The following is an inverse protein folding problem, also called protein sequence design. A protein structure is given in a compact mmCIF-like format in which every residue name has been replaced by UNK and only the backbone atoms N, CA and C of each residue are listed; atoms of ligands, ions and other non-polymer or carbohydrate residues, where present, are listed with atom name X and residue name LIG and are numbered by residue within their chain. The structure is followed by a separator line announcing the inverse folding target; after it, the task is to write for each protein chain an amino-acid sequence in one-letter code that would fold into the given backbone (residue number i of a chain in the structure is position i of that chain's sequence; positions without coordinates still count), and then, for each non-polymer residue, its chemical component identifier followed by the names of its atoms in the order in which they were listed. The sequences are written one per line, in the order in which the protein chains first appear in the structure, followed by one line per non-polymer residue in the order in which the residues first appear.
data_IF_865605280839
#
_entry.id   IF_865605280839
#
_cell.length_a   1.000
_cell.length_b   1.000
_cell.length_c   1.000
_cell.angle_alpha   90.00
_cell.angle_beta   90.00
_cell.angle_gamma   90.00
#
_symmetry.space_group_name_H-M   'P 1'
#
loop_
_entity.id
_entity.type
_entity.pdbx_description
1 polymer ?
#
# COMPACT_ATOMS: atom_id res chain seq x y z
N UNK A 1 14.10 -18.34 30.80
CA UNK A 1 12.94 -18.96 30.76
C UNK A 1 12.36 -19.44 29.42
N UNK A 2 12.33 -20.95 29.63
CA UNK A 2 11.77 -21.78 28.45
C UNK A 2 10.41 -21.53 28.41
N UNK A 3 9.66 -21.44 27.49
CA UNK A 3 8.27 -21.18 27.23
C UNK A 3 6.98 -22.45 26.74
N UNK A 4 6.44 -23.23 27.32
CA UNK A 4 5.79 -24.03 26.17
C UNK A 4 4.63 -23.00 25.27
N UNK A 5 4.71 -23.52 23.69
CA UNK A 5 4.45 -22.74 23.34
C UNK A 5 3.48 -23.53 21.64
N UNK A 6 2.59 -23.06 21.23
CA UNK A 6 1.97 -23.72 20.15
C UNK A 6 2.47 -22.86 18.82
N UNK A 7 2.88 -24.29 17.57
CA UNK A 7 3.50 -23.08 16.40
C UNK A 7 2.06 -22.67 15.44
N UNK A 8 2.39 -21.39 15.20
CA UNK A 8 1.36 -21.03 14.25
C UNK A 8 1.42 -21.70 13.01
N UNK A 9 2.27 -22.38 12.63
CA UNK A 9 2.10 -22.93 11.07
C UNK A 9 1.71 -24.58 11.19
N UNK A 10 2.41 -25.20 11.95
CA UNK A 10 2.07 -26.83 12.03
C UNK A 10 1.13 -26.73 13.27
N UNK A 11 0.80 -25.98 14.52
CA UNK A 11 -0.12 -26.84 15.20
C UNK A 11 0.60 -27.01 16.38
N UNK A 12 2.01 -27.88 16.33
CA UNK A 12 2.60 -28.37 17.56
C UNK A 12 3.27 -27.99 18.66
N UNK A 13 2.76 -27.93 19.49
CA UNK A 13 3.84 -27.75 20.88
C UNK A 13 4.91 -28.02 20.83
N UNK A 14 5.79 -26.69 21.20
CA UNK A 14 7.41 -26.51 21.47
C UNK A 14 7.68 -25.76 22.74
N UNK A 15 9.16 -25.95 22.86
CA UNK A 15 9.80 -24.90 23.88
C UNK A 15 10.45 -23.79 23.32
N UNK A 16 9.91 -22.69 23.32
CA UNK A 16 10.34 -21.03 23.03
C UNK A 16 11.28 -20.85 24.13
N UNK A 17 12.34 -20.45 23.48
CA UNK A 17 13.47 -19.72 23.70
C UNK A 17 12.76 -18.58 24.84
N UNK A 18 12.69 -18.00 23.53
CA UNK A 18 11.74 -16.41 23.99
C UNK A 18 10.37 -16.22 23.57
N UNK A 19 9.70 -15.07 24.52
CA UNK A 19 8.53 -14.76 24.30
C UNK A 19 8.00 -14.54 23.19
N UNK A 20 8.54 -13.93 22.31
CA UNK A 20 8.67 -14.11 20.36
C UNK A 20 8.48 -15.14 19.79
N UNK A 21 8.92 -16.24 20.35
CA UNK A 21 8.71 -17.51 19.57
C UNK A 21 7.03 -18.02 19.23
N UNK A 22 7.16 -17.76 17.46
CA UNK A 22 5.90 -18.34 16.77
C UNK A 22 6.19 -19.82 16.28
N UNK A 23 7.47 -20.18 15.89
CA UNK A 23 7.07 -21.43 15.37
C UNK A 23 8.17 -22.03 16.29
N UNK A 24 7.73 -23.34 15.96
CA UNK A 24 9.00 -24.76 16.23
C UNK A 24 10.17 -25.21 15.92
N UNK A 25 10.23 -24.57 14.57
CA UNK A 25 11.33 -24.98 13.88
C UNK A 25 11.38 -24.07 12.73
N UNK A 26 12.79 -24.30 12.04
CA UNK A 26 13.02 -23.31 10.60
C UNK A 26 12.41 -23.78 9.86
N UNK A 27 11.85 -24.79 9.53
CA UNK A 27 11.10 -25.07 8.38
C UNK A 27 9.71 -24.43 8.21
N UNK A 28 9.21 -24.21 9.72
CA UNK A 28 7.87 -23.65 10.11
C UNK A 28 8.42 -21.91 9.89
N UNK A 29 9.05 -22.04 9.93
CA UNK A 29 9.55 -20.03 9.83
C UNK A 29 9.79 -19.77 8.56
N UNK A 30 10.54 -20.36 7.69
CA UNK A 30 10.49 -20.60 6.24
C UNK A 30 8.76 -20.34 5.55
N UNK A 31 8.10 -21.36 5.80
CA UNK A 31 6.91 -21.49 5.43
C UNK A 31 5.99 -19.97 5.12
N UNK A 32 6.14 -19.66 7.32
CA UNK A 32 5.35 -18.47 6.97
C UNK A 32 5.98 -17.25 6.39
N UNK A 33 7.35 -16.93 6.39
CA UNK A 33 7.99 -16.06 5.63
C UNK A 33 7.57 -15.79 4.12
N UNK A 34 8.31 -17.26 3.59
CA UNK A 34 7.28 -17.26 2.22
C UNK A 34 5.93 -16.79 2.05
N UNK A 35 4.82 -16.98 2.93
CA UNK A 35 3.84 -17.02 2.62
C UNK A 35 3.41 -15.21 3.17
N UNK A 36 3.87 -14.77 3.69
CA UNK A 36 3.97 -13.62 4.38
C UNK A 36 4.45 -12.08 3.30
N UNK A 37 5.66 -13.21 2.59
CA UNK A 37 6.39 -12.30 0.75
C UNK A 37 5.18 -12.66 -0.10
N UNK A 38 4.79 -13.58 0.10
CA UNK A 38 3.68 -13.51 -1.41
C UNK A 38 2.57 -12.34 -1.21
N UNK A 39 1.49 -12.01 -0.08
CA UNK A 39 0.95 -11.13 0.61
C UNK A 39 1.29 -10.14 0.24
N UNK A 40 2.60 -9.54 0.70
CA UNK A 40 3.19 -8.15 0.57
C UNK A 40 3.07 -8.05 -0.98
N UNK A 41 3.85 -8.70 -1.64
CA UNK A 41 4.18 -8.74 -3.30
C UNK A 41 2.56 -9.03 -4.33
N UNK A 42 1.60 -9.55 -3.67
CA UNK A 42 0.37 -9.22 -4.00
C UNK A 42 -0.67 -8.05 -3.93
N UNK A 43 -0.20 -7.48 -3.02
CA UNK A 43 -0.38 -5.74 -2.03
C UNK A 43 0.12 -4.84 -2.70
N UNK A 44 1.89 -4.97 -3.16
CA UNK A 44 2.40 -3.64 -3.54
C UNK A 44 2.20 -4.06 -5.25
N UNK A 45 1.52 -5.20 -6.07
CA UNK A 45 1.52 -5.53 -7.14
C UNK A 45 0.18 -4.67 -8.08
N UNK A 46 -0.81 -4.76 -6.41
CA UNK A 46 -2.54 -4.01 -6.63
C UNK A 46 -2.14 -2.66 -6.30
N UNK A 47 -1.14 -2.28 -5.46
CA UNK A 47 -1.24 -0.76 -5.48
C UNK A 47 -0.67 -0.02 -6.48
N UNK A 48 0.60 -0.56 -7.22
CA UNK A 48 0.84 0.08 -8.76
C UNK A 48 -0.45 -0.39 -9.87
N UNK A 49 -0.87 -1.36 -9.53
CA UNK A 49 -1.66 -1.31 -10.63
C UNK A 49 -3.03 -0.11 -10.44
N UNK A 50 -3.43 -0.12 -9.34
CA UNK A 50 -4.49 1.47 -9.17
C UNK A 50 -3.67 2.71 -9.12
N UNK A 51 -2.51 2.32 -8.70
CA UNK A 51 -1.49 4.29 -9.00
C UNK A 51 -1.82 4.22 -10.59
N UNK A 52 -1.07 3.31 -11.37
CA UNK A 52 -1.38 3.81 -12.83
C UNK A 52 -2.63 3.42 -13.60
N UNK A 53 -3.62 3.13 -12.78
CA UNK A 53 -5.07 3.10 -13.62
C UNK A 53 -5.29 4.73 -13.14
N UNK A 54 -5.00 5.18 -11.52
CA UNK A 54 -5.02 6.47 -11.30
C UNK A 54 -4.59 8.26 -12.15
N UNK A 55 -3.42 7.46 -12.68
CA UNK A 55 -2.32 8.44 -13.10
C UNK A 55 -3.23 8.14 -14.72
N UNK A 56 -3.79 7.62 -15.32
CA UNK A 56 -4.32 7.49 -16.60
C UNK A 56 -6.04 8.12 -16.65
N UNK A 57 -6.14 8.39 -15.33
CA UNK A 57 -7.52 8.97 -15.48
C UNK A 57 -6.98 10.76 -14.64
N UNK A 58 -5.80 11.26 -14.62
CA UNK A 58 -5.76 12.46 -14.73
C UNK A 58 -5.82 13.60 -15.60
N UNK A 59 -6.05 14.48 -16.24
CA UNK A 59 -6.60 15.06 -17.33
C UNK A 59 -5.13 15.35 -17.75
N UNK A 60 -4.59 15.30 -18.76
CA UNK A 60 -3.33 16.46 -19.52
C UNK A 60 -3.43 17.78 -18.99
N UNK A 61 -2.16 18.67 -18.74
CA UNK A 61 -2.26 19.45 -18.70
C UNK A 61 -2.46 20.82 -19.39
N UNK A 62 -2.67 20.03 -21.30
CA UNK A 62 -3.03 20.80 -21.87
C UNK A 62 -5.30 21.25 -21.76
N UNK A 63 -5.56 19.90 -21.71
CA UNK A 63 -7.11 19.78 -21.17
C UNK A 63 -7.26 20.78 -20.19
N UNK A 64 -6.41 20.43 -19.19
CA UNK A 64 -6.64 21.67 -18.06
C UNK A 64 -6.70 23.25 -18.29
N UNK A 65 -5.40 23.51 -19.10
CA UNK A 65 -5.30 24.85 -19.58
C UNK A 65 -6.67 25.28 -20.55
N UNK A 66 -6.98 24.56 -21.20
CA UNK A 66 -8.20 25.17 -22.16
C UNK A 66 -9.83 25.52 -21.24
N UNK A 67 -9.71 24.35 -20.04
CA UNK A 67 -10.79 24.43 -19.35
C UNK A 67 -10.36 25.98 -18.68
N UNK A 68 -9.06 26.19 -17.96
CA UNK A 68 -9.21 27.56 -17.18
C UNK A 68 -9.42 28.83 -18.33
N UNK A 69 -9.17 28.77 -19.42
CA UNK A 69 -9.31 29.86 -20.55
C UNK A 69 -11.07 29.72 -20.85
N UNK A 70 -11.31 28.81 -20.71
CA UNK A 70 -12.93 28.98 -20.88
C UNK A 70 -13.64 29.34 -19.67
N UNK A 71 -13.16 29.38 -18.93
CA UNK A 71 -13.62 30.15 -17.47
C UNK A 71 -13.02 31.79 -17.50
N UNK A 72 -12.60 32.06 -18.49
CA UNK A 72 -11.59 33.09 -18.01
C UNK A 72 -10.20 33.63 -17.23
N UNK A 73 -9.88 32.10 -16.83
CA UNK A 73 -8.92 32.17 -15.66
C UNK A 73 -8.02 32.20 -16.37
N UNK A 74 -6.78 32.53 -15.70
CA UNK A 74 -5.01 32.17 -15.87
C UNK A 74 -4.95 30.62 -15.01
N UNK A 75 -4.06 29.24 -15.87
CA UNK A 75 -3.84 28.63 -15.03
C UNK A 75 -3.59 28.79 -13.34
N UNK A 76 -2.78 29.48 -13.04
CA UNK A 76 -2.82 29.85 -11.64
C UNK A 76 -3.55 30.32 -10.87
N UNK A 77 -4.66 31.03 -11.24
CA UNK A 77 -5.90 31.56 -10.53
C UNK A 77 -7.10 30.12 -10.56
N UNK A 78 -6.99 29.28 -11.86
CA UNK A 78 -7.69 28.12 -11.97
C UNK A 78 -7.49 27.33 -10.57
N UNK A 79 -5.90 27.03 -10.56
CA UNK A 79 -5.39 25.84 -9.45
C UNK A 79 -5.86 26.61 -8.04
N UNK A 80 -5.95 28.19 -8.04
CA UNK A 80 -5.77 28.59 -6.49
C UNK A 80 -7.23 28.69 -5.93
N UNK A 81 -8.44 28.54 -7.19
CA UNK A 81 -10.13 28.33 -7.25
C UNK A 81 -10.57 26.76 -6.85
N UNK A 82 -9.69 25.78 -7.51
CA UNK A 82 -9.57 24.32 -7.17
C UNK A 82 -9.23 24.04 -5.62
N UNK A 83 -8.16 24.64 -5.25
CA UNK A 83 -7.07 24.16 -3.99
C UNK A 83 -8.74 25.22 -2.58
N UNK A 84 -9.18 25.95 -3.68
CA UNK A 84 -10.32 26.64 -1.95
C UNK A 84 -11.16 26.13 -1.93
N UNK A 85 -11.63 25.08 -3.10
CA UNK A 85 -12.81 24.18 -2.93
C UNK A 85 -12.32 23.04 -2.21
N UNK A 86 -10.98 22.65 -2.26
CA UNK A 86 -10.72 21.41 -1.39
C UNK A 86 -10.73 20.29 -3.00
N UNK A 87 -10.22 20.83 -4.40
CA UNK A 87 -10.59 19.92 -5.24
C UNK A 87 -8.79 20.39 -5.38
N UNK A 88 -7.84 19.97 -4.82
CA UNK A 88 -6.54 20.47 -4.67
C UNK A 88 -5.43 19.03 -4.79
N UNK A 89 -5.02 18.60 -6.26
CA UNK A 89 -3.95 17.87 -6.40
C UNK A 89 -2.84 17.75 -5.36
N UNK A 90 -3.26 16.88 -4.32
CA UNK A 90 -1.57 16.33 -3.72
C UNK A 90 -0.66 15.88 -4.71
#
# INVERSE_FOLDING_TARGET
MQILKTCEVCGNQFIGIKRTAKYCSEPCRNAAMKERHKILQAEKAERAAREKENEKLKKPIWQLNEEARKLGLSYGQYQATRMAKGEGND
#
